data_IF_160615720972
#
_entry.id   IF_160615720972
#
_cell.length_a   1.000
_cell.length_b   1.000
_cell.length_c   1.000
_cell.angle_alpha   90.00
_cell.angle_beta   90.00
_cell.angle_gamma   90.00
#
_symmetry.space_group_name_H-M   'P 1'
#
loop_
_entity.id
_entity.type
_entity.pdbx_description
1 polymer ?
#
# COMPACT_ATOMS: atom_id res chain seq x y z
N UNK A 1 -26.21 9.60 -29.99
CA UNK A 1 -28.13 9.36 -29.37
C UNK A 1 -28.65 10.64 -30.38
N UNK A 2 -29.99 10.02 -30.85
CA UNK A 2 -30.66 11.21 -31.39
C UNK A 2 -31.70 11.81 -30.98
N UNK A 3 -31.92 12.64 -30.60
CA UNK A 3 -33.50 14.11 -30.23
C UNK A 3 -32.96 13.69 -28.83
N UNK A 4 -34.41 12.98 -28.11
CA UNK A 4 -34.20 13.20 -26.28
C UNK A 4 -34.06 11.98 -25.72
N UNK A 5 -33.05 10.75 -26.78
CA UNK A 5 -32.24 10.08 -26.16
C UNK A 5 -30.51 10.01 -25.52
N UNK A 6 -31.05 9.41 -23.86
CA UNK A 6 -30.02 9.39 -23.23
C UNK A 6 -29.62 8.16 -22.37
N UNK A 7 -28.20 8.67 -21.95
CA UNK A 7 -27.67 7.27 -21.55
C UNK A 7 -28.23 7.97 -19.68
N UNK A 8 -28.80 6.59 -18.81
CA UNK A 8 -28.93 6.95 -17.46
C UNK A 8 -27.29 6.02 -16.97
N UNK A 9 -27.61 4.98 -16.92
CA UNK A 9 -26.06 4.49 -16.18
C UNK A 9 -25.03 3.50 -17.39
N UNK A 10 -24.52 3.05 -16.62
CA UNK A 10 -23.41 2.10 -17.17
C UNK A 10 -23.13 1.18 -15.61
N UNK A 11 -22.84 -0.47 -16.15
CA UNK A 11 -21.95 -0.91 -15.04
C UNK A 11 -20.79 -0.62 -14.87
N UNK A 12 -19.96 -0.50 -14.13
CA UNK A 12 -18.41 -0.04 -13.77
C UNK A 12 -17.92 -1.37 -13.20
N UNK A 13 -17.11 -2.12 -13.91
CA UNK A 13 -16.69 -3.68 -13.02
C UNK A 13 -15.13 -3.16 -12.51
N UNK A 14 -14.71 -3.11 -11.81
CA UNK A 14 -13.06 -3.01 -11.52
C UNK A 14 -12.17 -4.00 -11.74
N UNK A 15 -11.15 -4.59 -12.29
CA UNK A 15 -10.25 -5.58 -13.03
C UNK A 15 -8.97 -5.36 -11.76
N UNK A 16 -8.39 -6.40 -11.58
CA UNK A 16 -7.38 -6.61 -10.51
C UNK A 16 -7.15 -6.20 -9.65
N UNK A 17 -8.64 -5.53 -8.72
CA UNK A 17 -8.90 -4.82 -7.40
C UNK A 17 -9.01 -6.86 -7.00
N UNK A 18 -8.27 -6.40 -5.21
CA UNK A 18 -8.40 -7.87 -4.32
C UNK A 18 -9.20 -6.71 -3.51
N UNK A 19 -10.32 -6.83 -2.65
CA UNK A 19 -10.91 -6.45 -1.48
C UNK A 19 -10.37 -6.49 -0.45
N UNK A 20 -8.93 -6.13 0.46
CA UNK A 20 -8.79 -6.22 1.60
C UNK A 20 -9.06 -4.98 2.86
N UNK A 21 -8.27 -5.04 4.01
CA UNK A 21 -8.90 -4.22 4.67
C UNK A 21 -7.60 -3.08 4.44
N UNK A 22 -6.89 -3.53 3.80
CA UNK A 22 -5.34 -2.43 3.92
C UNK A 22 -5.44 -2.03 2.16
N UNK A 23 -5.37 -0.86 1.36
CA UNK A 23 -5.72 -0.58 -0.28
C UNK A 23 -4.25 -0.61 -0.55
N UNK A 24 -4.22 -1.54 -1.56
CA UNK A 24 -3.15 -2.12 -2.26
C UNK A 24 -2.29 -1.11 -3.85
N UNK A 25 -0.90 -1.13 -3.40
CA UNK A 25 -0.80 -0.34 -4.31
C UNK A 25 -0.51 -1.03 -5.88
N UNK A 26 -0.59 0.03 -7.23
CA UNK A 26 -0.70 -1.00 -8.46
C UNK A 26 -1.67 0.22 -9.10
N UNK A 27 -2.17 -0.57 -10.21
CA UNK A 27 -3.12 -0.51 -11.50
C UNK A 27 -3.91 -1.20 -11.51
N UNK A 28 -5.24 -0.35 -11.73
CA UNK A 28 -6.48 -1.04 -11.83
C UNK A 28 -7.06 -0.55 -12.76
N UNK A 29 -8.12 -1.20 -13.75
CA UNK A 29 -8.67 -1.18 -14.58
C UNK A 29 -10.10 -1.08 -13.99
N UNK A 30 -11.15 -0.23 -14.54
CA UNK A 30 -12.49 0.05 -14.60
C UNK A 30 -12.94 0.04 -15.96
N UNK A 31 -13.88 -1.14 -16.18
CA UNK A 31 -14.50 -1.45 -17.74
C UNK A 31 -15.89 -0.89 -17.69
N UNK A 32 -16.77 -0.42 -17.98
CA UNK A 32 -17.86 0.26 -17.93
C UNK A 32 -18.36 -0.82 -19.33
N UNK A 33 -19.72 -1.09 -19.01
CA UNK A 33 -20.25 -1.99 -19.83
C UNK A 33 -22.16 -2.31 -19.64
N UNK A 34 -22.97 -2.82 -20.00
CA UNK A 34 -24.55 -2.79 -19.75
C UNK A 34 -24.79 -1.43 -19.96
N UNK A 35 -24.72 -0.14 -21.27
CA UNK A 35 -25.16 0.63 -20.97
C UNK A 35 -27.14 0.33 -20.83
N UNK A 36 -27.27 1.49 -20.60
CA UNK A 36 -28.80 1.75 -19.83
C UNK A 36 -29.26 3.09 -20.29
N UNK A 37 -30.16 3.30 -20.93
CA UNK A 37 -30.79 4.52 -21.73
C UNK A 37 -31.79 5.00 -20.63
N UNK A 38 -32.14 6.36 -20.47
CA UNK A 38 -33.03 6.69 -19.37
C UNK A 38 -34.49 7.20 -20.78
N UNK A 39 -34.28 7.40 -21.78
CA UNK A 39 -34.95 7.30 -23.05
C UNK A 39 -34.28 7.15 -24.17
N UNK A 40 -35.02 6.48 -25.45
CA UNK A 40 -34.99 5.83 -26.89
C UNK A 40 -34.54 4.14 -26.20
N UNK A 41 -34.23 3.70 -27.11
CA UNK A 41 -33.91 2.07 -27.69
C UNK A 41 -33.10 1.33 -27.82
N UNK A 42 -32.15 0.86 -26.96
CA UNK A 42 -30.60 -0.09 -26.93
C UNK A 42 -30.32 -0.19 -28.12
N UNK A 43 -31.33 -1.48 -29.16
CA UNK A 43 -30.87 -1.96 -30.43
C UNK A 43 -30.44 -1.14 -31.40
N UNK A 44 -31.09 0.28 -31.16
CA UNK A 44 -30.36 1.19 -32.11
C UNK A 44 -29.31 1.89 -32.01
N UNK A 45 -28.24 1.42 -31.15
CA UNK A 45 -27.15 1.63 -31.26
C UNK A 45 -25.93 0.78 -30.79
N UNK A 46 -24.74 0.73 -31.46
CA UNK A 46 -23.74 -0.11 -30.77
C UNK A 46 -22.69 0.93 -29.97
N UNK A 47 -22.40 0.45 -28.32
CA UNK A 47 -21.72 0.94 -27.89
C UNK A 47 -20.28 0.35 -27.75
N UNK A 48 -19.49 1.17 -27.84
CA UNK A 48 -17.90 0.75 -27.42
C UNK A 48 -17.92 0.98 -25.94
N UNK A 49 -16.84 0.40 -25.28
CA UNK A 49 -16.43 0.43 -24.10
C UNK A 49 -14.96 0.30 -24.19
N UNK A 50 -14.28 1.20 -23.47
CA UNK A 50 -12.94 1.76 -23.33
C UNK A 50 -12.26 1.17 -21.88
N UNK A 51 -11.71 0.50 -21.58
CA UNK A 51 -11.20 0.26 -20.23
C UNK A 51 -10.28 1.86 -19.44
N UNK A 52 -10.60 2.61 -18.35
CA UNK A 52 -10.02 3.34 -18.07
C UNK A 52 -9.05 2.90 -17.05
N UNK A 53 -7.61 2.85 -16.65
CA UNK A 53 -6.71 2.58 -16.12
C UNK A 53 -6.39 3.90 -14.95
N UNK A 54 -6.43 3.23 -13.47
CA UNK A 54 -6.12 4.29 -11.73
C UNK A 54 -5.26 3.50 -11.47
N UNK A 55 -4.13 4.24 -11.10
CA UNK A 55 -3.15 4.34 -10.33
C UNK A 55 -3.14 4.86 -9.16
N UNK A 56 -2.77 3.28 -7.84
CA UNK A 56 -2.66 3.60 -6.60
C UNK A 56 -1.12 3.91 -6.17
N UNK A 57 -0.20 4.92 -6.05
CA UNK A 57 0.54 4.87 -5.60
C UNK A 57 1.08 4.51 -4.11
N UNK A 58 2.42 3.73 -4.06
CA UNK A 58 2.84 3.15 -3.10
C UNK A 58 2.92 4.20 -1.88
N UNK A 59 2.71 4.03 -0.49
CA UNK A 59 2.11 5.00 0.69
C UNK A 59 4.15 4.31 1.07
N UNK A 60 4.35 5.73 1.68
CA UNK A 60 5.84 6.31 2.27
C UNK A 60 5.95 5.04 3.71
N UNK A 61 7.15 4.14 3.80
CA UNK A 61 6.99 3.09 5.22
C UNK A 61 7.80 4.10 5.82
N UNK A 62 7.41 4.42 7.24
CA UNK A 62 8.20 4.57 8.30
C UNK A 62 9.02 3.42 8.75
N UNK A 63 9.96 3.18 9.13
CA UNK A 63 10.56 2.16 10.67
C UNK A 63 11.87 2.98 11.08
N UNK A 64 11.45 3.23 12.70
CA UNK A 64 12.01 3.82 13.23
C UNK A 64 13.07 3.11 13.93
N UNK A 65 13.89 3.09 14.96
CA UNK A 65 14.87 2.63 15.96
C UNK A 65 14.13 3.01 17.34
N UNK A 66 13.70 2.45 18.14
CA UNK A 66 13.03 2.84 19.11
C UNK A 66 14.44 2.72 20.83
N UNK A 67 15.01 3.68 20.86
CA UNK A 67 15.75 4.61 21.73
C UNK A 67 15.34 3.96 23.16
N UNK A 68 16.25 3.01 23.72
CA UNK A 68 16.06 2.64 25.15
C UNK A 68 16.95 3.70 26.08
N UNK A 69 16.13 4.94 26.72
CA UNK A 69 16.77 5.80 27.21
C UNK A 69 17.12 5.56 28.60
N UNK A 70 16.22 5.01 29.20
CA UNK A 70 16.46 4.89 30.90
C UNK A 70 17.07 3.69 31.37
N UNK A 71 18.16 3.12 30.47
CA UNK A 71 19.17 1.91 30.51
C UNK A 71 18.82 0.91 30.61
N UNK A 72 19.39 0.00 30.64
CA UNK A 72 19.03 -1.76 30.12
C UNK A 72 19.75 -2.09 31.72
N UNK A 73 19.19 -3.48 32.31
CA UNK A 73 19.64 -4.11 33.52
C UNK A 73 20.45 -4.98 32.55
N UNK A 74 21.95 -4.98 33.43
CA UNK A 74 23.11 -5.95 32.80
C UNK A 74 22.69 -7.15 33.38
N UNK A 75 22.61 -8.07 32.69
CA UNK A 75 21.85 -9.48 32.96
C UNK A 75 23.15 -10.59 32.20
N UNK A 76 24.33 -10.06 31.85
CA UNK A 76 24.89 -10.88 30.59
C UNK A 76 24.64 -10.76 29.16
N UNK A 77 23.39 -11.05 28.73
CA UNK A 77 23.00 -11.02 27.88
C UNK A 77 22.70 -10.10 26.85
N UNK A 78 22.87 -10.34 25.28
CA UNK A 78 22.60 -8.44 24.51
C UNK A 78 21.18 -8.40 24.97
N UNK A 79 21.20 -6.78 24.95
CA UNK A 79 20.10 -6.42 24.61
C UNK A 79 19.62 -6.36 22.94
N UNK A 80 18.81 -6.62 22.45
CA UNK A 80 18.08 -6.05 21.42
C UNK A 80 17.10 -4.76 20.83
N UNK A 81 18.03 -3.94 20.60
CA UNK A 81 16.77 -2.41 20.00
C UNK A 81 15.78 -3.36 19.41
N UNK A 82 14.15 -2.21 19.82
CA UNK A 82 13.04 -2.68 19.41
C UNK A 82 12.85 -1.47 17.92
N UNK A 83 11.74 -1.55 17.33
CA UNK A 83 11.56 -0.43 16.24
C UNK A 83 9.91 -0.49 16.48
N UNK A 84 9.58 1.04 15.82
CA UNK A 84 7.93 0.98 15.36
C UNK A 84 8.54 1.21 13.75
N UNK A 85 6.96 1.14 13.49
CA UNK A 85 6.07 1.22 12.13
C UNK A 85 5.54 1.42 11.66
N UNK A 86 4.97 1.98 10.22
CA UNK A 86 3.59 3.11 9.85
C UNK A 86 2.78 1.60 9.33
N UNK A 87 3.49 0.69 8.44
CA UNK A 87 2.77 -0.53 8.02
C UNK A 87 1.31 -1.00 8.98
N UNK A 88 0.74 -1.32 7.75
CA UNK A 88 -0.69 -1.21 8.15
C UNK A 88 -0.91 -3.12 8.22
N UNK A 89 -2.45 -3.23 9.35
CA UNK A 89 -2.74 -4.98 8.87
C UNK A 89 -2.06 -5.54 8.49
N UNK A 90 -2.52 -6.80 7.22
CA UNK A 90 -1.70 -7.60 6.75
C UNK A 90 -0.29 -6.91 6.06
N UNK A 91 0.02 -5.99 6.10
CA UNK A 91 1.24 -5.56 5.60
C UNK A 91 2.27 -5.40 6.51
N UNK A 92 2.15 -5.02 7.80
CA UNK A 92 2.51 -5.12 8.61
C UNK A 92 3.01 -6.47 9.47
N UNK A 93 2.46 -7.32 9.09
CA UNK A 93 2.86 -8.93 9.36
C UNK A 93 3.53 -9.28 8.53
N UNK A 94 3.34 -8.93 7.18
CA UNK A 94 4.44 -9.15 6.01
C UNK A 94 5.50 -8.42 5.52
N UNK A 95 6.08 -7.91 6.79
CA UNK A 95 7.17 -6.71 7.00
C UNK A 95 8.05 -7.77 7.57
N UNK A 96 9.56 -7.81 7.27
CA UNK A 96 10.17 -8.03 7.96
C UNK A 96 11.39 -7.00 8.21
N UNK A 97 11.76 -7.20 9.69
CA UNK A 97 12.84 -5.31 9.48
C UNK A 97 14.10 -6.35 10.74
N UNK A 98 15.39 -5.89 9.49
CA UNK A 98 16.54 -6.71 10.41
C UNK A 98 17.66 -5.35 10.74
N UNK A 99 18.62 -5.04 10.51
CA UNK A 99 20.08 -4.37 11.19
C UNK A 99 19.25 -3.44 12.88
N UNK A 100 18.83 -4.16 13.63
CA UNK A 100 18.67 -3.99 14.92
C UNK A 100 19.83 -3.74 15.41
N UNK A 101 19.83 -2.83 16.33
CA UNK A 101 21.65 -2.80 17.20
C UNK A 101 21.30 -4.03 18.38
N UNK A 102 22.25 -4.51 18.45
CA UNK A 102 22.63 -5.33 19.53
C UNK A 102 23.89 -5.40 20.33
N UNK A 103 24.02 -5.18 21.94
CA UNK A 103 24.84 -4.63 22.61
C UNK A 103 24.61 -5.55 24.41
N UNK A 104 25.72 -5.91 24.54
CA UNK A 104 26.21 -6.08 25.84
C UNK A 104 26.40 -5.66 26.93
N UNK A 105 27.42 -4.28 26.43
CA UNK A 105 28.14 -3.50 27.06
C UNK A 105 27.79 -1.85 27.48
N UNK A 106 28.06 -1.14 28.03
CA UNK A 106 27.51 -0.25 27.88
C UNK A 106 28.20 0.57 27.25
N UNK A 107 27.36 1.48 26.34
CA UNK A 107 27.62 1.88 25.42
C UNK A 107 26.26 2.74 24.11
N UNK A 108 26.53 3.27 23.09
CA UNK A 108 25.87 3.72 22.16
C UNK A 108 25.79 2.57 21.17
N UNK A 109 24.53 2.23 20.41
CA UNK A 109 24.49 1.45 19.23
C UNK A 109 23.86 2.00 18.25
N UNK A 110 23.56 1.81 17.44
CA UNK A 110 23.15 2.42 16.13
C UNK A 110 22.28 0.90 15.22
N UNK A 111 21.06 1.44 15.27
CA UNK A 111 20.83 0.67 13.91
C UNK A 111 20.73 0.63 12.78
N UNK A 112 20.94 -0.36 11.83
CA UNK A 112 20.76 0.07 10.58
C UNK A 112 19.86 -0.49 10.03
N UNK A 113 18.79 -0.07 9.77
CA UNK A 113 17.46 -0.93 9.63
C UNK A 113 16.86 -0.87 7.92
N UNK A 114 16.95 -1.91 8.09
CA UNK A 114 16.47 -2.58 6.72
C UNK A 114 14.64 -3.52 6.36
N UNK A 115 14.32 -2.96 5.86
CA UNK A 115 12.66 -3.27 5.37
C UNK A 115 13.13 -4.82 4.19
N UNK A 116 12.30 -5.69 4.28
CA UNK A 116 11.91 -7.15 3.13
C UNK A 116 9.93 -7.49 3.13
N UNK A 117 10.18 -8.03 1.98
CA UNK A 117 9.01 -8.67 2.44
C UNK A 117 7.98 -8.42 1.65
N UNK A 118 6.65 -8.60 1.35
CA UNK A 118 5.70 -8.31 0.78
C UNK A 118 5.00 -6.98 0.90
N UNK A 119 5.57 -6.70 2.33
CA UNK A 119 4.88 -5.10 2.83
C UNK A 119 5.47 -3.85 1.77
N UNK A 120 6.48 -4.30 0.70
CA UNK A 120 6.60 -3.76 -0.33
C UNK A 120 6.30 -3.28 -1.42
N UNK A 121 5.07 -4.26 -1.72
CA UNK A 121 4.63 -3.97 -2.99
C UNK A 121 3.55 -3.02 -2.47
N UNK A 122 3.16 -2.48 -1.35
CA UNK A 122 2.41 -1.51 -0.92
C UNK A 122 3.21 -0.12 -0.40
N UNK A 123 4.43 -0.11 0.05
CA UNK A 123 5.15 0.80 0.69
C UNK A 123 6.35 1.00 -0.02
N UNK A 124 6.83 2.18 -0.08
CA UNK A 124 8.06 2.15 -0.83
C UNK A 124 9.32 2.75 0.64
N UNK A 125 9.97 2.20 0.92
CA UNK A 125 11.23 2.81 2.20
C UNK A 125 11.60 3.95 1.49
N UNK A 126 11.52 5.25 2.71
CA UNK A 126 11.75 6.17 1.49
C UNK A 126 13.40 6.54 1.46
N UNK A 127 13.46 6.82 0.08
CA UNK A 127 15.24 7.17 -0.26
C UNK A 127 16.03 7.52 0.75
N UNK A 128 17.15 7.40 0.98
CA UNK A 128 18.31 8.25 2.07
C UNK A 128 18.58 9.28 0.65
N UNK A 129 18.25 10.73 1.45
CA UNK A 129 18.50 11.56 1.11
C UNK A 129 20.10 11.89 1.42
N UNK A 130 20.53 11.73 0.18
CA UNK A 130 22.44 12.11 -0.15
C UNK A 130 22.28 13.64 -0.37
N UNK A 131 22.40 14.42 0.65
CA UNK A 131 22.92 15.78 0.42
C UNK A 131 24.46 15.97 0.94
#
# INVERSE_FOLDING_TARGET
LVGSDAVASVTQSAVGVTSTAVAQAGTFSVRPSNAVLSTGTLANYDFTYVDSAYTVNKANLAVNATASLTGNVYNGNPFVGTYTSTALGSDASAMTVTGQASGTNAGTYTSNLAVTGAVLANWSTPMPIWW
#
